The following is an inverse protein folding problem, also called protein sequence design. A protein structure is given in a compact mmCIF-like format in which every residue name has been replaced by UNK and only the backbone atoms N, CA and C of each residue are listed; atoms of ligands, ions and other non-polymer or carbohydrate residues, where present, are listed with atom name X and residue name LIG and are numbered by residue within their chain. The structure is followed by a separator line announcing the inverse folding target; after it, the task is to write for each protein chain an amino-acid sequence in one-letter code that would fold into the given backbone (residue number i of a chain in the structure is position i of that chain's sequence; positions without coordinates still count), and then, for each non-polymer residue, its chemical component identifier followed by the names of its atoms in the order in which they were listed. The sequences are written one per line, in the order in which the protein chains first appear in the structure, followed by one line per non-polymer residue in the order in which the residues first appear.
data_IF_504628554603
#
_entry.id   IF_504628554603
#
_cell.length_a   1.000
_cell.length_b   1.000
_cell.length_c   1.000
_cell.angle_alpha   90.00
_cell.angle_beta   90.00
_cell.angle_gamma   90.00
#
_symmetry.space_group_name_H-M   'P 1'
#
loop_
_entity.id
_entity.type
_entity.pdbx_description
1 polymer ?
#
# COMPACT_ATOMS: atom_id res chain seq x y z
N UNK A 1 -25.45 -20.27 0.68
CA UNK A 1 -25.65 -19.04 -0.22
C UNK A 1 -25.89 -18.03 0.73
N UNK A 2 -24.51 -17.95 1.80
CA UNK A 2 -25.41 -16.67 2.76
C UNK A 2 -24.18 -15.62 3.11
N UNK A 3 -23.16 -15.48 1.72
CA UNK A 3 -21.97 -15.02 1.96
C UNK A 3 -22.24 -13.56 1.67
N UNK A 4 -23.29 -13.39 0.50
CA UNK A 4 -23.40 -12.17 0.12
C UNK A 4 -24.60 -11.23 1.18
N UNK A 5 -25.33 -11.74 1.78
CA UNK A 5 -26.33 -11.52 3.27
C UNK A 5 -25.82 -11.07 4.80
N UNK A 6 -24.43 -11.47 4.80
CA UNK A 6 -23.66 -11.20 5.86
C UNK A 6 -23.29 -10.14 6.04
N UNK A 7 -23.45 -9.38 6.67
CA UNK A 7 -23.10 -7.56 7.07
C UNK A 7 -21.87 -7.77 7.64
N UNK A 8 -21.86 -8.39 8.40
CA UNK A 8 -20.46 -8.46 8.59
C UNK A 8 -19.18 -9.15 8.17
N UNK A 9 -18.68 -9.81 7.11
CA UNK A 9 -18.64 -9.70 5.97
C UNK A 9 -18.04 -8.18 4.98
N UNK A 10 -19.40 -7.76 4.84
CA UNK A 10 -19.27 -6.32 4.37
C UNK A 10 -18.51 -5.34 4.96
N UNK A 11 -18.45 -5.62 6.56
CA UNK A 11 -17.97 -4.69 7.38
C UNK A 11 -16.37 -4.84 7.39
N UNK A 12 -16.28 -5.99 7.49
CA UNK A 12 -14.56 -6.57 7.48
C UNK A 12 -14.28 -6.09 6.11
N UNK A 13 -14.97 -6.13 5.31
CA UNK A 13 -14.12 -6.10 3.81
C UNK A 13 -13.97 -4.42 3.83
N UNK A 14 -15.13 -3.50 4.06
CA UNK A 14 -14.45 -1.91 4.30
C UNK A 14 -13.65 -1.84 5.17
N UNK A 15 -13.48 -2.44 6.20
CA UNK A 15 -12.56 -2.29 7.45
C UNK A 15 -11.23 -2.71 6.72
N UNK A 16 -11.05 -3.75 6.22
CA UNK A 16 -9.79 -3.71 5.29
C UNK A 16 -9.79 -3.07 4.62
N UNK A 17 -10.54 -2.85 3.35
CA UNK A 17 -9.65 -1.85 2.33
C UNK A 17 -9.28 -0.61 2.79
N UNK A 18 -10.05 0.20 4.00
CA UNK A 18 -9.79 1.22 4.71
C UNK A 18 -8.60 1.23 4.94
N UNK A 19 -8.03 0.23 5.97
CA UNK A 19 -6.65 0.21 6.18
C UNK A 19 -5.56 0.00 4.97
N UNK A 20 -5.88 -0.48 4.31
CA UNK A 20 -5.09 -0.98 3.17
C UNK A 20 -5.19 0.27 2.41
N UNK A 21 -5.60 1.05 2.16
CA UNK A 21 -5.79 2.96 1.15
C UNK A 21 -5.03 3.50 2.41
N UNK A 22 -5.65 3.55 4.01
CA UNK A 22 -4.58 4.50 4.98
C UNK A 22 -2.87 3.87 4.90
N UNK A 23 -2.44 3.04 4.73
CA UNK A 23 -1.14 2.27 4.92
C UNK A 23 -0.65 2.93 3.30
N UNK A 24 -1.52 2.61 2.15
CA UNK A 24 -0.48 3.04 1.05
C UNK A 24 -0.66 4.41 0.47
N UNK A 25 -1.81 5.50 1.35
CA UNK A 25 -1.80 7.00 0.79
C UNK A 25 -0.51 7.53 1.79
N UNK A 26 0.05 7.07 3.14
CA UNK A 26 0.73 8.03 3.83
C UNK A 26 2.17 7.49 3.11
N UNK A 27 2.01 6.51 2.40
CA UNK A 27 3.91 6.36 1.84
C UNK A 27 3.89 7.17 0.33
N UNK A 28 2.38 7.31 0.05
CA UNK A 28 2.62 8.47 -1.36
C UNK A 28 2.89 9.44 -1.16
N UNK A 29 2.20 10.01 -0.27
CA UNK A 29 1.80 11.36 0.64
C UNK A 29 3.48 11.46 1.13
N UNK A 30 4.10 11.28 1.69
CA UNK A 30 5.38 10.95 2.21
C UNK A 30 6.68 11.59 1.18
N UNK A 31 6.42 10.99 -0.10
CA UNK A 31 6.80 10.44 -1.43
C UNK A 31 6.72 12.27 -1.97
N UNK A 32 4.95 12.53 -2.17
CA UNK A 32 4.92 13.57 -2.49
C UNK A 32 5.63 15.25 -1.75
N UNK A 33 5.63 15.21 -0.67
CA UNK A 33 5.76 15.78 0.10
C UNK A 33 7.27 16.49 0.22
N UNK A 34 8.17 15.04 0.05
CA UNK A 34 9.57 15.30 -0.07
C UNK A 34 9.98 16.09 -1.44
N UNK A 35 9.66 15.45 -2.76
CA UNK A 35 9.15 15.34 -4.37
C UNK A 35 9.28 16.99 -4.21
N UNK A 36 8.30 17.63 -3.54
CA UNK A 36 7.99 18.80 -3.54
C UNK A 36 9.34 19.69 -2.94
N UNK A 37 10.23 19.46 -2.08
CA UNK A 37 11.56 19.83 -1.77
C UNK A 37 12.36 20.08 -2.65
N UNK A 38 12.56 19.40 -3.96
CA UNK A 38 13.47 19.43 -4.82
C UNK A 38 12.75 20.31 -5.72
N UNK A 39 14.17 21.11 -6.44
CA UNK A 39 14.01 21.88 -7.72
C UNK A 39 12.94 21.79 -8.35
N UNK A 40 12.35 22.53 -9.28
CA UNK A 40 11.01 21.90 -10.29
C UNK A 40 11.43 21.05 -11.24
N UNK A 41 12.36 21.07 -11.76
CA UNK A 41 12.75 20.23 -12.94
C UNK A 41 13.24 18.96 -12.90
N UNK A 42 13.35 18.68 -10.92
CA UNK A 42 13.92 16.94 -10.63
C UNK A 42 12.73 16.87 -9.80
N UNK A 43 11.42 17.82 -9.33
CA UNK A 43 10.29 16.65 -8.90
C UNK A 43 9.36 16.12 -9.62
N UNK A 44 9.56 16.60 -11.03
CA UNK A 44 8.75 15.14 -11.96
C UNK A 44 9.87 13.50 -11.67
N UNK A 45 10.95 13.76 -11.69
CA UNK A 45 11.85 12.58 -11.82
C UNK A 45 11.86 12.12 -10.51
N UNK A 46 11.81 13.20 -9.27
CA UNK A 46 11.55 12.63 -7.67
C UNK A 46 10.62 11.61 -7.66
N UNK A 47 9.08 12.28 -8.37
CA UNK A 47 8.17 12.14 -7.82
C UNK A 47 7.70 10.49 -8.36
N UNK A 48 8.51 10.23 -9.88
CA UNK A 48 8.62 8.99 -10.54
C UNK A 48 9.38 8.17 -10.11
N UNK A 49 10.77 8.47 -9.56
CA UNK A 49 11.30 7.43 -9.04
C UNK A 49 10.62 6.99 -7.82
N UNK A 50 10.76 8.36 -6.74
CA UNK A 50 9.65 7.49 -5.78
C UNK A 50 8.26 6.80 -5.21
N UNK A 51 7.97 6.77 -6.57
CA UNK A 51 6.46 6.24 -6.87
C UNK A 51 6.93 4.65 -7.32
N UNK A 52 8.14 4.40 -7.92
CA UNK A 52 8.06 3.15 -8.28
C UNK A 52 9.11 2.45 -7.23
N UNK A 53 9.71 2.86 -6.65
CA UNK A 53 10.23 3.18 -5.19
C UNK A 53 9.74 2.02 -4.47
N UNK A 54 8.60 2.97 -3.96
CA UNK A 54 7.48 2.36 -3.30
C UNK A 54 6.52 1.27 -3.59
N UNK A 55 6.06 1.31 -4.81
CA UNK A 55 5.54 0.39 -4.89
C UNK A 55 6.43 -1.04 -5.27
N UNK A 56 7.73 -1.49 -5.25
CA UNK A 56 8.76 -2.30 -5.07
C UNK A 56 8.86 -2.67 -3.57
N UNK A 57 8.76 -1.76 -3.20
CA UNK A 57 9.24 -2.02 -1.60
C UNK A 57 7.78 -2.57 -1.17
N UNK A 58 6.27 -1.83 -1.54
CA UNK A 58 5.62 -2.59 -0.91
C UNK A 58 5.31 -4.17 -1.45
N UNK A 59 5.77 -4.18 -2.91
CA UNK A 59 5.60 -5.87 -3.14
C UNK A 59 6.34 -6.34 -2.77
N UNK A 60 7.97 -5.92 -2.48
CA UNK A 60 9.06 -6.73 -1.68
C UNK A 60 8.42 -7.41 -0.04
N UNK A 61 7.36 -6.25 0.52
CA UNK A 61 7.14 -6.48 1.63
C UNK A 61 6.08 -7.52 1.70
N UNK A 62 5.21 -7.01 0.90
CA UNK A 62 3.97 -8.51 0.79
C UNK A 62 4.27 -9.69 0.18
N UNK A 63 5.36 -9.95 -0.72
CA UNK A 63 6.27 -10.85 -0.57
C UNK A 63 6.51 -11.59 0.46
N UNK A 64 7.36 -11.03 1.50
CA UNK A 64 8.01 -11.41 2.40
C UNK A 64 7.40 -12.04 3.37
N UNK A 65 5.96 -11.31 3.82
CA UNK A 65 4.86 -11.52 4.28
C UNK A 65 4.49 -12.38 4.11
N UNK A 66 4.18 -12.79 2.65
CA UNK A 66 3.48 -13.80 1.87
C UNK A 66 4.03 -15.02 1.92
N UNK A 67 5.57 -15.04 2.23
CA UNK A 67 6.65 -16.07 2.44
C UNK A 67 6.46 -16.16 4.21
N UNK A 68 6.76 -15.40 5.18
CA UNK A 68 6.70 -15.66 6.60
C UNK A 68 5.35 -16.43 6.90
N UNK A 69 4.52 -16.06 6.33
CA UNK A 69 2.86 -16.84 6.72
C UNK A 69 2.69 -17.99 6.06
N UNK A 70 2.83 -18.36 4.69
CA UNK A 70 3.01 -19.52 4.49
C UNK A 70 4.44 -20.52 5.14
N UNK A 71 5.20 -20.14 5.75
CA UNK A 71 5.98 -20.37 6.54
C UNK A 71 5.48 -21.16 7.86
N UNK A 72 4.48 -20.31 8.30
CA UNK A 72 4.10 -20.20 9.56
C UNK A 72 2.76 -21.32 9.55
N UNK A 73 2.27 -21.23 8.44
CA UNK A 73 0.88 -22.48 8.19
C UNK A 73 2.02 -23.08 7.59
N UNK A 74 1.67 -24.45 8.53
CA UNK A 74 1.79 -26.02 7.40
C UNK A 74 1.44 -26.45 6.57
#
# INVERSE_FOLDING_TARGET
MDWIGNPDMWIALGTLTTLEIVLGIDNIVFISILAEKLPVDQQVVARRVGLVAAMVARIGLLFSLAWIIRLTEP
#
